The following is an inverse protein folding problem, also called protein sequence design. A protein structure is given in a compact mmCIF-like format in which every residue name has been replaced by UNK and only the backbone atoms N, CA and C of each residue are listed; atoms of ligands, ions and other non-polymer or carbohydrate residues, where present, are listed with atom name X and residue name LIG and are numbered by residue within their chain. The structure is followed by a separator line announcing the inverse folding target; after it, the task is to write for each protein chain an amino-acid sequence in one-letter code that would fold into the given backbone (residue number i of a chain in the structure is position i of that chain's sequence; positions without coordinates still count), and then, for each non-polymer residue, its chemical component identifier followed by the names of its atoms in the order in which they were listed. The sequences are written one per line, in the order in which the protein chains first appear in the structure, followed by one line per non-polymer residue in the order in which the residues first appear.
data_IF_727016434946
#
_entry.id   IF_727016434946
#
_cell.length_a   1.000
_cell.length_b   1.000
_cell.length_c   1.000
_cell.angle_alpha   90.00
_cell.angle_beta   90.00
_cell.angle_gamma   90.00
#
_symmetry.space_group_name_H-M   'P 1'
#
loop_
_entity.id
_entity.type
_entity.pdbx_description
1 polymer ?
#
# COMPACT_ATOMS: atom_id res chain seq x y z
N UNK A 1 14.09 -5.51 15.04
CA UNK A 1 13.10 -5.80 14.24
C UNK A 1 12.37 -7.21 14.29
N UNK A 2 11.20 -7.37 14.42
CA UNK A 2 10.55 -8.78 14.02
C UNK A 2 10.45 -9.15 12.71
N UNK A 3 10.45 -10.10 12.15
CA UNK A 3 10.01 -10.34 10.88
C UNK A 3 9.27 -11.70 10.85
N UNK A 4 7.93 -11.98 10.24
CA UNK A 4 6.66 -12.77 10.64
C UNK A 4 6.81 -13.20 8.94
N UNK A 5 6.67 -14.55 8.75
CA UNK A 5 6.35 -15.22 7.66
C UNK A 5 4.76 -15.63 7.31
N UNK A 6 4.03 -15.04 6.43
CA UNK A 6 2.65 -15.66 6.08
C UNK A 6 2.78 -16.89 5.45
N UNK A 7 2.17 -17.83 5.72
CA UNK A 7 2.73 -18.99 5.07
C UNK A 7 1.53 -19.30 3.86
N UNK A 8 1.40 -19.42 2.75
CA UNK A 8 0.58 -19.71 1.74
C UNK A 8 0.87 -20.17 0.45
N UNK A 9 2.15 -21.30 1.26
CA UNK A 9 2.84 -21.56 0.29
C UNK A 9 3.04 -20.76 -1.10
N UNK A 10 2.88 -20.88 -2.91
CA UNK A 10 3.58 -19.84 -3.52
C UNK A 10 3.56 -18.49 -3.23
N UNK A 11 2.54 -18.18 -2.38
CA UNK A 11 1.95 -16.85 -2.25
C UNK A 11 2.43 -16.16 -0.47
N UNK A 12 3.22 -16.66 -0.44
CA UNK A 12 3.95 -16.81 1.19
C UNK A 12 4.20 -15.09 1.12
N UNK A 13 4.43 -14.67 2.17
CA UNK A 13 4.85 -12.71 2.47
C UNK A 13 5.66 -12.84 3.60
N UNK A 14 6.78 -11.65 3.92
CA UNK A 14 7.23 -11.51 5.08
C UNK A 14 6.35 -10.08 5.52
N UNK A 15 5.94 -10.10 6.68
CA UNK A 15 5.24 -8.80 7.81
C UNK A 15 6.99 -8.85 8.52
N UNK A 16 7.31 -7.72 7.76
CA UNK A 16 8.51 -6.95 8.77
C UNK A 16 7.90 -5.73 10.01
N UNK A 17 8.06 -5.93 11.12
CA UNK A 17 7.51 -4.99 12.41
C UNK A 17 8.69 -4.17 13.34
N UNK A 18 8.89 -3.30 12.94
CA UNK A 18 10.06 -2.65 14.07
C UNK A 18 10.32 -1.05 14.01
N UNK A 19 10.27 0.10 14.69
CA UNK A 19 10.79 1.15 14.73
C UNK A 19 11.70 1.55 13.68
N UNK A 20 11.03 2.26 12.53
CA UNK A 20 12.10 3.18 11.79
C UNK A 20 12.29 1.87 10.38
N UNK A 21 11.08 0.53 10.13
CA UNK A 21 11.05 -0.22 9.13
C UNK A 21 10.68 0.73 7.91
N UNK A 22 9.98 1.28 7.65
CA UNK A 22 9.46 2.28 6.75
C UNK A 22 10.61 2.32 5.89
N UNK A 23 11.52 3.07 6.60
CA UNK A 23 13.43 3.64 5.95
C UNK A 23 13.60 2.45 5.09
N UNK A 24 13.48 0.93 5.18
CA UNK A 24 13.83 0.12 4.77
C UNK A 24 12.91 -0.26 2.98
N UNK A 25 11.94 0.61 2.77
CA UNK A 25 10.86 0.22 1.42
C UNK A 25 11.78 0.43 0.73
N UNK A 26 13.16 1.22 0.61
CA UNK A 26 13.76 1.05 -0.94
C UNK A 26 14.52 -0.01 -0.48
N UNK A 27 15.13 -0.56 0.08
CA UNK A 27 16.08 -1.85 -0.02
C UNK A 27 15.29 -2.75 0.32
N UNK A 28 14.04 -2.96 0.70
CA UNK A 28 13.11 -3.88 0.28
C UNK A 28 12.54 -4.08 -1.29
N UNK A 29 11.98 -2.79 -1.71
CA UNK A 29 11.89 -3.13 -3.25
C UNK A 29 12.87 -3.19 -4.16
N UNK A 30 14.29 -2.90 -3.25
CA UNK A 30 15.51 -3.31 -4.66
C UNK A 30 15.22 -5.17 -5.16
N UNK A 31 14.80 -5.27 -4.04
CA UNK A 31 15.15 -7.03 -3.96
C UNK A 31 13.59 -7.34 -4.93
N UNK A 32 12.98 -7.04 -5.16
CA UNK A 32 11.78 -7.15 -6.46
C UNK A 32 12.44 -6.53 -7.91
N UNK A 33 13.52 -5.82 -8.05
CA UNK A 33 13.46 -5.66 -9.22
C UNK A 33 13.20 -4.72 -9.93
N UNK A 34 12.02 -3.61 -9.60
CA UNK A 34 10.64 -3.09 -10.08
C UNK A 34 11.22 -2.11 -11.29
N UNK A 35 10.59 -2.01 -11.85
CA UNK A 35 10.45 -0.85 -13.76
C UNK A 35 10.21 0.11 -13.24
N UNK A 36 9.27 0.21 -12.57
CA UNK A 36 8.21 1.57 -12.18
C UNK A 36 7.78 1.17 -10.76
N UNK A 37 7.59 2.47 -10.35
CA UNK A 37 7.18 2.74 -8.86
C UNK A 37 6.03 4.04 -8.52
N UNK A 38 4.71 3.28 -8.17
CA UNK A 38 3.20 3.65 -7.95
C UNK A 38 2.92 4.23 -6.32
N UNK A 39 3.94 5.11 -5.74
CA UNK A 39 2.91 5.08 -4.11
C UNK A 39 1.21 5.82 -4.36
N UNK A 40 0.71 4.61 -3.81
CA UNK A 40 -0.75 5.49 -3.21
C UNK A 40 -0.91 5.76 -1.92
N UNK A 41 -1.51 6.75 -1.98
CA UNK A 41 -1.76 7.26 -0.41
C UNK A 41 -2.68 8.70 -0.18
N UNK A 42 -2.89 8.84 0.55
CA UNK A 42 -3.99 9.90 0.98
C UNK A 42 -3.65 11.26 1.43
N UNK A 43 -4.24 12.27 1.24
CA UNK A 43 -4.06 13.80 1.70
C UNK A 43 -3.82 13.84 2.65
N UNK A 44 -4.15 13.39 4.00
CA UNK A 44 -3.56 13.44 5.40
C UNK A 44 -2.29 12.34 5.42
N UNK A 45 -1.74 11.05 5.11
CA UNK A 45 -1.14 10.19 5.05
C UNK A 45 0.26 10.70 4.28
N UNK A 46 -0.22 11.29 3.30
CA UNK A 46 0.73 11.81 2.42
C UNK A 46 1.51 13.10 3.15
N UNK A 47 1.26 14.04 3.67
CA UNK A 47 1.85 15.08 4.34
C UNK A 47 2.96 14.57 5.20
N UNK A 48 2.55 13.31 5.95
CA UNK A 48 3.61 13.30 6.90
C UNK A 48 4.42 11.87 6.69
N UNK A 49 4.16 11.27 5.68
CA UNK A 49 4.99 10.21 5.50
C UNK A 49 4.98 9.88 3.92
N UNK A 50 4.89 10.94 2.94
CA UNK A 50 5.32 10.42 1.64
C UNK A 50 7.09 10.64 1.16
N UNK A 51 7.19 12.16 1.77
CA UNK A 51 8.61 12.61 1.63
C UNK A 51 9.96 11.51 2.21
N UNK A 52 9.80 11.01 3.37
CA UNK A 52 10.55 9.58 3.94
C UNK A 52 10.18 8.96 2.99
N UNK A 53 9.77 8.36 2.63
CA UNK A 53 9.39 7.16 1.66
C UNK A 53 9.77 7.36 0.22
N UNK A 54 9.81 8.45 -0.05
CA UNK A 54 9.88 8.60 -1.53
C UNK A 54 11.49 8.61 -1.49
N UNK A 55 12.18 9.11 -0.74
CA UNK A 55 13.64 9.60 -0.44
C UNK A 55 14.27 8.08 -0.17
N UNK A 56 13.77 7.28 0.42
CA UNK A 56 14.16 6.16 0.75
C UNK A 56 14.03 5.34 -0.49
N UNK A 57 13.31 5.13 -1.42
CA UNK A 57 12.88 4.59 -2.47
C UNK A 57 13.93 5.57 -3.49
N UNK A 58 14.43 6.30 -4.09
CA UNK A 58 14.70 6.92 -4.77
C UNK A 58 16.48 6.97 -4.70
N UNK A 59 16.75 6.96 -3.00
CA UNK A 59 18.29 6.36 -2.43
C UNK A 59 18.31 4.89 -2.94
N UNK A 60 17.50 3.71 -2.90
CA UNK A 60 18.19 2.36 -3.70
C UNK A 60 18.38 2.61 -5.01
N UNK A 61 16.96 3.14 -5.26
CA UNK A 61 16.67 2.76 -7.07
C UNK A 61 16.54 4.20 -7.81
N UNK A 62 18.01 5.03 -7.83
CA UNK A 62 17.74 6.31 -8.56
C UNK A 62 16.94 6.12 -10.13
N UNK A 63 17.39 5.81 -10.55
CA UNK A 63 17.16 5.41 -11.89
C UNK A 63 15.51 4.70 -12.36
N UNK A 64 14.90 4.30 -11.59
CA UNK A 64 13.44 3.65 -11.56
C UNK A 64 12.34 4.87 -11.33
N UNK A 65 11.54 5.23 -12.57
CA UNK A 65 10.37 5.66 -12.32
C UNK A 65 9.51 5.88 -11.17
N UNK A 66 9.40 6.41 -10.79
CA UNK A 66 8.72 6.62 -9.35
C UNK A 66 7.62 7.83 -9.54
N UNK A 67 6.30 7.69 -9.21
CA UNK A 67 5.21 8.67 -9.09
C UNK A 67 4.40 8.81 -7.61
N UNK A 68 3.50 9.45 -7.39
CA UNK A 68 2.46 9.67 -6.05
C UNK A 68 0.77 9.77 -6.96
N UNK A 69 0.07 8.69 -5.92
CA UNK A 69 -1.10 8.72 -6.55
C UNK A 69 -1.58 9.48 -5.44
N UNK A 70 -1.75 10.88 -4.68
CA UNK A 70 -2.52 11.21 -3.91
C UNK A 70 -3.98 11.09 -3.78
N UNK A 71 -4.85 10.49 -2.91
CA UNK A 71 -6.83 10.31 -2.99
C UNK A 71 -6.90 11.00 -1.99
N UNK A 72 -8.11 11.57 -2.00
CA UNK A 72 -9.26 12.37 -0.66
C UNK A 72 -8.66 10.97 0.67
N UNK A 73 -8.76 11.68 1.59
CA UNK A 73 -9.24 10.60 2.73
C UNK A 73 -10.26 10.44 2.91
N UNK A 74 -11.14 9.21 3.69
CA UNK A 74 -11.97 8.88 4.30
C UNK A 74 -12.77 7.80 3.50
N UNK A 75 -12.99 6.63 4.72
CA UNK A 75 -14.14 5.36 3.67
C UNK A 75 -15.35 6.00 2.78
N UNK A 76 -15.49 6.96 2.67
CA UNK A 76 -16.50 7.63 1.52
C UNK A 76 -15.84 7.62 -0.20
N UNK A 77 -14.34 7.50 -0.06
CA UNK A 77 -13.87 7.53 -1.17
C UNK A 77 -13.47 6.09 -1.67
N UNK A 78 -13.57 5.43 -0.71
CA UNK A 78 -13.02 3.87 -1.52
C UNK A 78 -14.36 3.63 -2.57
N UNK A 79 -14.14 4.05 -3.56
CA UNK A 79 -15.38 3.98 -4.79
C UNK A 79 -14.44 3.15 -6.11
N UNK A 80 -15.60 3.44 -6.98
CA UNK A 80 -14.65 2.48 -8.06
C UNK A 80 -14.27 3.85 -9.08
N UNK A 81 -14.78 4.73 -8.63
CA UNK A 81 -14.38 6.10 -9.11
C UNK A 81 -12.53 6.33 -8.85
N UNK A 82 -12.57 6.44 -7.37
CA UNK A 82 -11.16 6.53 -6.71
C UNK A 82 -10.30 5.67 -7.16
N UNK A 83 -10.17 4.51 -7.73
CA UNK A 83 -10.09 3.71 -8.16
C UNK A 83 -9.05 3.50 -9.37
N UNK A 84 -10.60 3.99 -10.15
CA UNK A 84 -9.86 4.88 -11.41
C UNK A 84 -8.75 5.76 -11.52
N UNK A 85 -8.91 6.72 -10.11
CA UNK A 85 -7.43 7.10 -10.47
C UNK A 85 -6.17 6.55 -10.28
N UNK A 86 -6.08 5.65 -9.53
CA UNK A 86 -4.77 4.75 -9.63
C UNK A 86 -4.71 4.03 -10.70
N UNK A 87 -5.52 3.38 -11.46
CA UNK A 87 -5.50 3.23 -13.09
C UNK A 87 -4.67 4.25 -13.42
N UNK A 88 -5.29 5.44 -13.83
CA UNK A 88 -5.23 6.33 -14.72
C UNK A 88 -3.33 6.71 -14.13
N UNK A 89 -3.20 6.66 -12.96
CA UNK A 89 -1.70 7.21 -12.43
C UNK A 89 -0.96 5.63 -12.80
N UNK A 90 -1.18 4.78 -12.52
CA UNK A 90 -0.61 3.84 -13.25
C UNK A 90 -0.42 3.76 -15.24
N UNK A 91 -1.33 4.33 -15.67
CA UNK A 91 -1.08 4.26 -17.31
C UNK A 91 -0.40 5.24 -17.63
N UNK A 92 -0.38 6.57 -16.94
CA UNK A 92 0.28 8.04 -17.01
C UNK A 92 2.10 7.42 -16.46
N UNK A 93 2.13 7.20 -15.50
CA UNK A 93 3.68 6.14 -15.44
C UNK A 93 3.77 5.33 -16.51
N UNK A 94 3.45 4.76 -17.27
CA UNK A 94 3.35 3.73 -18.15
C UNK A 94 4.12 2.55 -17.54
N UNK A 95 3.62 2.11 -16.14
CA UNK A 95 3.36 0.83 -15.45
C UNK A 95 3.56 -0.27 -16.45
N UNK A 96 4.24 -0.97 -16.18
CA UNK A 96 4.38 -2.39 -16.93
C UNK A 96 4.22 -3.84 -15.74
N UNK A 97 4.69 -4.74 -16.03
CA UNK A 97 4.57 -6.48 -15.32
C UNK A 97 5.28 -6.29 -14.19
N UNK A 98 6.37 -5.53 -14.51
CA UNK A 98 7.14 -5.47 -13.58
C UNK A 98 7.44 -4.61 -12.35
N UNK A 99 6.33 -3.84 -12.19
CA UNK A 99 6.16 -2.42 -12.10
C UNK A 99 5.72 -3.09 -10.36
N UNK A 100 5.68 -1.44 -9.39
CA UNK A 100 5.14 -2.35 -8.33
C UNK A 100 4.26 -0.67 -7.62
N UNK A 101 3.32 -1.54 -7.23
CA UNK A 101 2.14 -0.49 -6.51
C UNK A 101 3.15 -0.37 -4.64
N UNK A 102 2.51 0.90 -4.07
CA UNK A 102 2.99 0.83 -2.51
C UNK A 102 2.04 1.38 -1.93
N UNK A 103 1.61 0.75 -1.54
CA UNK A 103 0.21 0.80 -0.36
C UNK A 103 0.52 1.71 0.86
N UNK A 104 0.76 3.27 0.82
CA UNK A 104 0.92 3.89 2.06
C UNK A 104 -0.39 4.67 2.81
N UNK A 105 -0.75 3.92 3.40
CA UNK A 105 -2.10 4.68 4.13
C UNK A 105 -2.77 3.64 5.22
N UNK A 106 -3.69 3.84 5.79
CA UNK A 106 -4.74 2.56 6.69
C UNK A 106 -5.38 1.94 5.12
N UNK A 107 -6.09 1.19 6.06
CA UNK A 107 -7.06 -0.18 5.24
C UNK A 107 -7.88 0.17 4.13
N UNK A 108 -8.60 1.61 3.86
CA UNK A 108 -8.83 2.01 2.72
C UNK A 108 -7.76 2.38 1.18
N UNK A 109 -6.71 2.73 1.51
CA UNK A 109 -5.70 2.55 1.01
C UNK A 109 -5.10 1.43 0.40
N UNK A 110 -5.00 0.72 1.21
CA UNK A 110 -4.45 -0.48 1.40
C UNK A 110 -5.48 -1.54 0.23
N UNK A 111 -6.60 -1.59 0.77
CA UNK A 111 -7.62 -2.82 -0.27
C UNK A 111 -7.58 -1.64 -1.92
N UNK A 112 -7.83 -0.32 -1.87
CA UNK A 112 -7.84 0.02 -3.30
C UNK A 112 -6.39 -0.28 -4.02
N UNK A 113 -5.39 0.03 -3.25
CA UNK A 113 -3.95 -0.23 -3.84
C UNK A 113 -4.28 -1.33 -4.32
N UNK A 114 -4.55 -2.45 -3.67
CA UNK A 114 -4.17 -3.62 -3.61
C UNK A 114 -5.28 -4.76 -4.58
N UNK A 115 -6.22 -4.06 -5.21
CA UNK A 115 -7.22 -4.62 -5.96
C UNK A 115 -6.73 -3.17 -7.20
N UNK A 116 -6.46 -2.67 -7.04
CA UNK A 116 -5.68 -1.56 -8.45
C UNK A 116 -4.89 -2.49 -8.82
N UNK A 117 -3.75 -2.95 -8.13
CA UNK A 117 -2.52 -3.47 -8.49
C UNK A 117 -3.25 -5.29 -9.16
N UNK A 118 -4.14 -5.70 -8.58
CA UNK A 118 -4.64 -6.99 -8.96
C UNK A 118 -5.11 -7.17 -10.32
N UNK A 119 -5.74 -5.99 -10.85
CA UNK A 119 -6.52 -5.80 -12.06
C UNK A 119 -5.67 -5.15 -13.07
N UNK A 120 -4.50 -4.07 -12.74
CA UNK A 120 -3.55 -3.69 -13.36
C UNK A 120 -2.80 -4.66 -14.55
N UNK A 121 -3.19 -4.87 -15.76
CA UNK A 121 -2.38 -5.91 -16.65
C UNK A 121 -2.46 -7.38 -16.08
N UNK A 122 -3.98 -7.21 -15.42
CA UNK A 122 -4.12 -8.96 -14.85
C UNK A 122 -3.19 -9.35 -13.73
N UNK A 123 -3.02 -8.12 -12.70
CA UNK A 123 -1.87 -8.81 -12.24
C UNK A 123 -0.43 -8.06 -11.72
N UNK A 124 -0.10 -7.10 -11.05
CA UNK A 124 1.56 -6.75 -10.85
C UNK A 124 1.17 -6.72 -9.63
N UNK A 125 2.98 -6.39 -9.02
CA UNK A 125 3.35 -6.40 -7.76
C UNK A 125 2.65 -5.48 -6.22
N UNK A 126 2.75 -5.62 -5.31
CA UNK A 126 2.37 -4.77 -4.28
C UNK A 126 2.50 -4.99 -3.45
N UNK A 127 2.73 -4.03 -2.40
CA UNK A 127 3.65 -3.99 -0.67
C UNK A 127 2.47 -2.70 -0.25
N UNK A 128 2.29 -3.37 1.20
CA UNK A 128 1.61 -2.26 2.34
C UNK A 128 2.69 -2.15 3.25
N UNK A 129 2.14 -0.25 3.38
CA UNK A 129 3.39 0.10 4.41
C UNK A 129 1.61 0.62 5.08
N UNK A 130 1.35 0.26 6.18
CA UNK A 130 0.19 0.22 7.14
C UNK A 130 0.11 1.41 8.21
N UNK A 131 -0.46 2.36 8.21
CA UNK A 131 -0.48 3.47 9.13
C UNK A 131 -1.76 3.97 9.89
N UNK A 132 -2.46 3.12 9.93
CA UNK A 132 -3.81 2.47 11.30
C UNK A 132 -3.42 1.59 11.93
N UNK A 133 -3.60 1.87 12.85
CA UNK A 133 -3.40 0.51 14.17
C UNK A 133 -4.41 -0.69 13.68
N UNK A 134 -5.75 -0.44 12.97
CA UNK A 134 -6.56 -1.15 12.48
C UNK A 134 -6.11 -2.07 10.86
N UNK A 135 -5.09 -1.50 10.46
CA UNK A 135 -4.46 -2.05 9.30
C UNK A 135 -3.16 -2.62 9.74
N UNK A 136 -2.57 -2.34 10.64
CA UNK A 136 -1.54 -3.08 11.23
C UNK A 136 -1.62 -3.94 12.02
N UNK A 137 -2.67 -4.80 12.70
CA UNK A 137 -3.22 -5.34 13.07
C UNK A 137 -3.93 -6.58 11.99
N UNK A 138 -4.70 -6.17 11.32
CA UNK A 138 -5.71 -7.16 10.55
C UNK A 138 -5.98 -6.44 9.17
N UNK A 139 -6.34 -5.04 8.50
CA UNK A 139 -6.51 -5.42 6.91
C UNK A 139 -5.50 -5.53 6.28
N UNK A 140 -3.74 -5.86 6.57
CA UNK A 140 -3.19 -5.15 5.59
C UNK A 140 -2.40 -7.23 5.52
N UNK A 141 -3.33 -7.80 6.77
CA UNK A 141 -3.10 -9.19 6.01
C UNK A 141 -4.44 -10.13 5.58
N UNK A 142 -4.12 -11.27 5.15
CA UNK A 142 -5.24 -11.87 4.25
C UNK A 142 -5.64 -11.28 2.46
N UNK A 143 -4.74 -10.30 2.65
CA UNK A 143 -5.07 -9.76 1.10
C UNK A 143 -6.83 -9.55 0.19
N UNK A 144 -7.04 -9.48 1.40
CA UNK A 144 -8.49 -8.63 1.21
C UNK A 144 -8.55 -7.51 0.07
N UNK A 145 -8.97 -6.70 -0.59
CA UNK A 145 -8.87 -5.74 -1.19
C UNK A 145 -9.85 -5.66 -1.94
N UNK A 146 -10.23 -4.49 -2.01
CA UNK A 146 -11.61 -4.10 -3.02
C UNK A 146 -12.17 -2.97 -2.44
N UNK A 147 -13.11 -2.37 -3.34
CA UNK A 147 -14.17 -1.04 -3.23
C UNK A 147 -15.49 -1.14 -2.66
N UNK A 148 -16.26 -0.48 -1.87
CA UNK A 148 -17.39 -0.27 -2.06
C UNK A 148 -18.32 0.32 -3.41
N UNK A 149 -19.31 0.02 -2.55
CA UNK A 149 -20.72 0.54 -4.29
C UNK A 149 -22.24 1.28 -3.57
N UNK A 150 -22.90 1.81 -3.87
CA UNK A 150 -23.71 2.18 -2.93
C UNK A 150 -24.87 1.36 -2.38
N UNK A 151 -24.95 0.14 -2.94
CA UNK A 151 -25.37 -0.82 -2.37
C UNK A 151 -24.64 -1.56 -0.65
N UNK A 152 -22.99 -1.49 -1.44
CA UNK A 152 -22.66 -1.96 0.49
C UNK A 152 -21.64 -1.60 0.58
N UNK A 153 -20.78 -2.12 1.65
CA UNK A 153 -19.25 -1.72 1.49
C UNK A 153 -18.27 -3.34 0.69
N UNK A 154 -17.28 -3.23 0.26
CA UNK A 154 -16.47 -4.38 -0.13
C UNK A 154 -17.40 -5.38 -1.09
N UNK A 155 -17.82 -5.00 -1.63
CA UNK A 155 -18.50 -5.94 -2.76
C UNK A 155 -18.04 -5.98 -3.93
N UNK A 156 -17.39 -5.16 -4.30
CA UNK A 156 -16.26 -5.33 -5.10
C UNK A 156 -14.71 -5.32 -5.06
N UNK A 157 -13.90 -6.59 -5.13
CA UNK A 157 -12.57 -6.99 -4.86
C UNK A 157 -12.31 -7.90 -5.26
N UNK A 158 -10.77 -8.32 -4.78
CA UNK A 158 -9.81 -9.41 -5.00
C UNK A 158 -9.32 -10.23 -3.64
N UNK A 159 -9.03 -11.41 -3.99
CA UNK A 159 -7.93 -11.74 -2.62
C UNK A 159 -6.84 -11.86 -3.34
N UNK A 160 -6.03 -10.76 -3.26
CA UNK A 160 -4.29 -10.41 -3.52
C UNK A 160 -3.66 -10.06 -3.04
N UNK A 161 -2.45 -10.94 -2.84
CA UNK A 161 -1.29 -10.96 -1.57
C UNK A 161 -0.03 -9.92 -1.60
N UNK A 162 -0.23 -9.39 -0.94
CA UNK A 162 1.24 -7.98 -0.97
C UNK A 162 2.39 -8.98 -1.02
N UNK A 163 3.71 -8.37 -1.65
CA UNK A 163 5.16 -9.12 -1.53
C UNK A 163 5.55 -8.70 0.05
N UNK A 164 5.11 -7.78 0.59
CA UNK A 164 5.84 -7.52 2.11
C UNK A 164 4.92 -6.68 2.43
N UNK A 165 4.70 -6.22 3.72
CA UNK A 165 3.99 -5.50 4.52
C UNK A 165 5.22 -5.17 5.54
N UNK A 166 5.33 -3.42 5.74
CA UNK A 166 6.51 -2.53 6.76
C UNK A 166 5.00 -2.58 7.93
N UNK A 167 5.30 -2.81 8.88
CA UNK A 167 4.78 -2.41 10.13
C UNK A 167 5.78 -1.49 11.19
N UNK A 168 5.88 -0.11 11.02
CA UNK A 168 6.63 0.98 11.81
C UNK A 168 5.32 1.61 12.56
N UNK A 169 5.46 0.83 13.91
CA UNK A 169 4.67 1.44 14.97
C UNK A 169 4.77 2.89 15.46
N UNK A 170 6.23 3.81 15.24
CA UNK A 170 6.40 4.94 14.93
C UNK A 170 5.29 5.72 14.51
N UNK A 171 4.60 5.60 13.51
CA UNK A 171 3.40 6.05 12.65
C UNK A 171 2.01 6.23 13.64
N UNK A 172 2.08 5.34 14.25
CA UNK A 172 0.79 5.68 14.99
C UNK A 172 0.73 6.96 16.43
N UNK A 173 2.13 7.33 16.47
CA UNK A 173 1.50 8.58 17.19
C UNK A 173 1.34 9.61 16.16
N UNK A 174 0.89 9.67 15.18
CA UNK A 174 0.45 10.58 14.74
C UNK A 174 -1.59 10.38 13.77
N UNK A 175 -1.35 9.34 14.50
CA UNK A 175 -2.88 8.64 15.15
C UNK A 175 -3.79 9.44 15.82
N UNK A 176 -5.13 10.07 14.95
CA UNK A 176 -5.99 10.49 16.38
C UNK A 176 -6.42 9.27 17.27
N UNK A 177 -6.56 9.75 18.60
CA UNK A 177 -6.98 8.92 19.80
C UNK A 177 -8.14 7.31 19.32
N UNK A 178 -9.20 8.48 18.70
CA UNK A 178 -10.21 7.79 18.22
C UNK A 178 -9.94 6.76 16.86
N UNK A 179 -9.27 6.81 16.48
CA UNK A 179 -9.03 5.74 15.27
C UNK A 179 -7.85 4.61 15.87
N UNK A 180 -6.64 4.89 17.05
CA UNK A 180 -6.29 4.17 18.13
C UNK A 180 -7.63 2.76 18.73
N UNK A 181 -8.64 3.73 19.04
CA UNK A 181 -9.38 3.17 19.28
C UNK A 181 -10.54 2.49 18.79
N UNK A 182 -10.39 2.37 17.82
CA UNK A 182 -11.36 1.51 16.68
C UNK A 182 -10.08 -0.21 16.14
N UNK A 183 -9.22 0.35 16.36
CA UNK A 183 -8.34 -0.85 16.12
C UNK A 183 -7.80 -1.59 17.39
#
# INVERSE_FOLDING_TARGET
MIEYNVDLASRSYPIYIGKGVIERIGSELSELNPTRILVVTNTTVGHLYTVPVTRSIQRALPEVPLAVCTLKDGEIYKTPETLRQILQAAAELHADRASVIVALGGGVIGDMAGFAASMWMRGIRFVQIPTTLLSQVDSSVGGKTGVNLPQGKNLIGAFYQPKFVLIDPRVLKTLPAREISAG
#
